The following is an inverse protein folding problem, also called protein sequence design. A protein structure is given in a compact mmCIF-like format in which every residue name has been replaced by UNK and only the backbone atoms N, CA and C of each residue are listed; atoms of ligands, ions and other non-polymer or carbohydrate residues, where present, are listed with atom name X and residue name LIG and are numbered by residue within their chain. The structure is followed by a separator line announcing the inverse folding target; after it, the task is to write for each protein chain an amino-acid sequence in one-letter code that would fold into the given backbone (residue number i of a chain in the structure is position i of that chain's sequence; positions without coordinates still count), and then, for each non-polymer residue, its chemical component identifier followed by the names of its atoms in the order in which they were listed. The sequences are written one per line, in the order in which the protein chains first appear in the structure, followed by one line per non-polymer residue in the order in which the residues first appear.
data_IF_737786945671
#
_entry.id   IF_737786945671
#
_cell.length_a   1.000
_cell.length_b   1.000
_cell.length_c   1.000
_cell.angle_alpha   90.00
_cell.angle_beta   90.00
_cell.angle_gamma   90.00
#
_symmetry.space_group_name_H-M   'P 1'
#
loop_
_entity.id
_entity.type
_entity.pdbx_description
1 polymer ?
#
# COMPACT_ATOMS: atom_id res chain seq x y z
N UNK A 1 -14.96 -6.84 -10.92
CA UNK A 1 -14.23 -6.21 -9.54
C UNK A 1 -12.75 -5.23 -10.06
N UNK A 2 -12.31 -6.36 -10.69
CA UNK A 2 -10.91 -5.86 -10.76
C UNK A 2 -10.22 -4.64 -11.97
N UNK A 3 -11.44 -4.12 -12.54
CA UNK A 3 -11.58 -2.76 -13.25
C UNK A 3 -11.68 -1.83 -13.02
N UNK A 4 -12.22 -1.73 -11.46
CA UNK A 4 -12.26 -0.29 -10.80
C UNK A 4 -11.28 0.17 -10.15
N UNK A 5 -10.33 -0.51 -9.68
CA UNK A 5 -9.29 0.32 -9.21
C UNK A 5 -8.26 1.08 -10.48
N UNK A 6 -7.84 0.19 -11.51
CA UNK A 6 -7.43 1.44 -12.83
C UNK A 6 -7.84 2.47 -12.82
N UNK A 7 -9.42 2.57 -12.84
CA UNK A 7 -10.34 3.63 -13.18
C UNK A 7 -9.88 4.84 -12.28
N UNK A 8 -10.23 4.22 -11.17
CA UNK A 8 -10.00 4.94 -9.76
C UNK A 8 -8.41 5.71 -10.15
N UNK A 9 -7.18 5.23 -9.98
CA UNK A 9 -6.20 5.66 -10.04
C UNK A 9 -5.96 6.16 -11.14
N UNK A 10 -6.44 6.04 -12.59
CA UNK A 10 -6.17 6.56 -13.78
C UNK A 10 -6.88 7.90 -13.78
N UNK A 11 -8.44 8.44 -12.88
CA UNK A 11 -8.63 9.42 -13.24
C UNK A 11 -8.01 10.40 -11.48
N UNK A 12 -7.37 9.68 -10.97
CA UNK A 12 -6.69 10.97 -9.40
C UNK A 12 -5.26 11.10 -10.71
N UNK A 13 -4.53 10.13 -11.26
CA UNK A 13 -3.27 10.21 -11.92
C UNK A 13 -3.44 11.28 -12.77
N UNK A 14 -4.49 11.48 -13.59
CA UNK A 14 -4.84 12.59 -14.67
C UNK A 14 -5.45 14.07 -13.85
N UNK A 15 -6.10 13.67 -12.61
CA UNK A 15 -7.26 15.09 -12.19
C UNK A 15 -5.93 15.97 -11.14
N UNK A 16 -5.37 15.42 -10.55
CA UNK A 16 -4.50 16.19 -9.25
C UNK A 16 -3.02 16.32 -9.28
N UNK A 17 -2.48 15.47 -10.14
CA UNK A 17 -0.60 15.48 -9.48
C UNK A 17 0.19 15.25 -11.45
N UNK A 18 -0.54 15.03 -11.97
CA UNK A 18 0.38 14.74 -13.47
C UNK A 18 0.92 13.19 -13.10
N UNK A 19 1.14 12.66 -14.13
CA UNK A 19 1.35 11.29 -14.44
C UNK A 19 2.21 10.46 -13.40
N UNK A 20 3.43 10.99 -13.02
CA UNK A 20 4.96 11.03 -12.27
C UNK A 20 5.11 11.04 -11.30
N UNK A 21 4.14 11.94 -10.28
CA UNK A 21 3.95 11.74 -9.15
C UNK A 21 3.02 11.09 -8.81
N UNK A 22 1.87 10.85 -9.58
CA UNK A 22 1.06 9.41 -8.96
C UNK A 22 2.45 7.93 -9.16
N UNK A 23 2.92 7.98 -9.73
CA UNK A 23 4.16 7.09 -9.41
C UNK A 23 4.55 7.05 -8.31
N UNK A 24 5.17 8.20 -8.10
CA UNK A 24 5.16 8.44 -6.93
C UNK A 24 4.90 8.66 -5.58
N UNK A 25 3.81 8.37 -5.66
CA UNK A 25 2.89 8.70 -4.16
C UNK A 25 2.64 7.04 -4.25
N UNK A 26 2.31 6.28 -5.26
CA UNK A 26 2.21 4.79 -5.37
C UNK A 26 2.82 4.13 -4.65
N UNK A 27 4.00 4.42 -5.11
CA UNK A 27 5.45 3.45 -5.00
C UNK A 27 5.61 3.49 -3.51
N UNK A 28 5.17 4.87 -2.81
CA UNK A 28 5.61 5.24 -1.91
C UNK A 28 4.90 4.68 -0.66
N UNK A 29 3.76 4.20 -1.23
CA UNK A 29 2.40 3.75 -0.53
C UNK A 29 2.95 2.54 -0.39
N UNK A 30 3.55 1.78 -1.43
CA UNK A 30 3.90 0.44 -1.33
C UNK A 30 5.01 0.13 -0.41
N UNK A 31 5.99 0.99 -0.68
CA UNK A 31 7.20 1.03 0.48
C UNK A 31 6.91 0.90 1.83
N UNK A 32 5.84 1.83 2.03
CA UNK A 32 5.24 2.21 4.10
C UNK A 32 4.30 0.73 3.92
N UNK A 33 3.40 0.65 2.87
CA UNK A 33 3.16 -0.92 3.49
C UNK A 33 3.80 -2.30 3.66
N UNK A 34 5.09 -2.36 2.93
CA UNK A 34 5.73 -3.45 3.27
C UNK A 34 6.31 -3.15 4.88
N UNK A 35 6.95 -2.15 4.76
CA UNK A 35 7.49 -1.53 5.90
C UNK A 35 6.56 -1.89 7.23
N UNK A 36 5.50 -1.81 7.10
CA UNK A 36 4.48 -1.63 8.53
C UNK A 36 4.20 -3.45 8.34
N UNK A 37 4.15 -4.15 7.23
CA UNK A 37 4.10 -5.51 7.05
C UNK A 37 5.01 -6.19 8.18
N UNK A 38 6.43 -6.00 7.64
CA UNK A 38 7.81 -6.36 8.30
C UNK A 38 7.64 -6.21 9.99
N UNK A 39 7.25 -4.56 10.33
CA UNK A 39 6.96 -4.12 11.66
C UNK A 39 6.31 -5.14 12.47
N UNK A 40 5.14 -5.68 12.19
CA UNK A 40 4.38 -6.01 12.36
C UNK A 40 4.59 -7.97 12.52
N UNK A 41 5.39 -8.48 11.77
CA UNK A 41 6.21 -9.21 11.70
C UNK A 41 7.37 -9.60 12.67
N UNK A 42 8.25 -8.63 12.67
CA UNK A 42 8.86 -8.38 13.78
C UNK A 42 9.06 -8.29 15.53
N UNK A 43 7.68 -7.94 15.67
CA UNK A 43 7.55 -7.49 17.08
C UNK A 43 7.03 -8.90 17.81
N UNK A 44 8.29 -9.02 18.86
CA UNK A 44 8.08 -10.24 19.63
C UNK A 44 7.05 -10.27 20.19
N UNK A 45 5.98 -11.38 20.08
CA UNK A 45 4.75 -11.49 21.28
C UNK A 45 5.90 -11.74 22.67
N UNK A 46 5.57 -10.61 23.57
CA UNK A 46 6.19 -10.29 24.83
C UNK A 46 5.16 -11.55 25.61
N UNK A 47 5.15 -12.78 25.67
CA UNK A 47 4.44 -13.50 26.53
C UNK A 47 5.30 -13.40 27.98
N UNK A 48 5.06 -12.66 29.02
CA UNK A 48 5.17 -12.42 30.29
C UNK A 48 3.72 -11.89 30.77
N UNK A 49 2.97 -12.61 31.61
CA UNK A 49 2.13 -12.54 32.09
C UNK A 49 1.35 -11.09 32.66
N UNK A 50 0.55 -11.26 31.44
CA UNK A 50 -1.13 -9.81 31.63
C UNK A 50 -1.87 -10.65 30.52
N UNK A 51 -3.34 -10.86 31.10
CA UNK A 51 -4.08 -11.43 30.61
C UNK A 51 -4.93 -10.55 29.49
N UNK A 52 -4.79 -9.38 30.10
CA UNK A 52 -5.63 -8.20 29.31
C UNK A 52 -4.28 -7.70 28.08
N UNK A 53 -3.20 -7.54 28.68
CA UNK A 53 -2.34 -6.51 27.67
C UNK A 53 -1.91 -7.62 26.63
N UNK A 54 -1.97 -8.62 26.73
CA UNK A 54 -1.51 -9.09 25.65
C UNK A 54 -2.80 -9.30 24.79
N UNK A 55 -4.61 -8.99 24.87
CA UNK A 55 -5.56 -8.95 23.86
C UNK A 55 -5.28 -7.95 23.61
N UNK A 56 -5.19 -6.74 23.87
CA UNK A 56 -4.39 -5.67 23.48
C UNK A 56 -3.67 -5.07 22.21
N UNK A 57 -2.51 -6.28 22.53
CA UNK A 57 -1.29 -6.12 21.89
C UNK A 57 -1.75 -7.32 20.61
N UNK A 58 -2.19 -7.70 20.54
CA UNK A 58 -2.85 -9.05 19.95
C UNK A 58 -3.56 -8.30 18.60
N UNK A 59 -4.70 -7.31 19.02
CA UNK A 59 -5.47 -6.16 18.06
C UNK A 59 -5.22 -5.93 17.96
N UNK A 60 -3.61 -4.73 17.71
CA UNK A 60 -3.17 -4.11 17.89
C UNK A 60 -2.05 -4.65 16.23
N UNK A 61 -1.90 -5.37 16.96
CA UNK A 61 -0.82 -6.11 15.49
C UNK A 61 -2.07 -6.56 14.19
N UNK A 62 -2.90 -7.33 14.43
CA UNK A 62 -3.93 -7.73 13.76
C UNK A 62 -4.48 -6.58 13.04
N UNK A 63 -4.88 -5.15 13.38
CA UNK A 63 -5.07 -3.57 12.97
C UNK A 63 -4.24 -3.45 11.79
N UNK A 64 -2.79 -3.09 12.48
CA UNK A 64 -1.44 -2.93 11.48
C UNK A 64 -1.24 -3.93 10.39
N UNK A 65 -1.67 -5.73 10.90
CA UNK A 65 -1.66 -6.17 9.88
C UNK A 65 -2.42 -5.61 8.66
N UNK A 66 -3.70 -5.80 8.68
CA UNK A 66 -4.27 -5.51 8.08
C UNK A 66 -4.58 -4.13 7.33
N UNK A 67 -3.80 -2.74 8.01
CA UNK A 67 -3.76 -1.76 7.56
C UNK A 67 -2.26 -1.81 6.34
N UNK A 68 -1.31 -2.78 6.51
CA UNK A 68 -0.10 -2.90 5.82
C UNK A 68 -0.49 -3.80 4.54
N UNK A 69 -1.31 -4.48 4.93
CA UNK A 69 -1.91 -5.27 3.42
C UNK A 69 -3.00 -4.55 2.42
N UNK A 70 -4.00 -3.49 3.13
CA UNK A 70 -4.80 -2.54 2.41
C UNK A 70 -4.04 -1.78 1.59
N UNK A 71 -2.86 -0.81 2.09
CA UNK A 71 -1.80 0.06 1.68
C UNK A 71 -0.86 -0.46 0.29
N UNK A 72 -0.43 -1.98 1.10
CA UNK A 72 0.17 -2.67 -0.58
C UNK A 72 -0.61 -2.97 -1.70
N UNK A 73 -2.31 -3.49 -1.24
CA UNK A 73 -2.89 -3.33 -2.19
C UNK A 73 -3.20 -2.25 -3.08
N UNK A 74 -3.40 -1.19 -2.43
CA UNK A 74 -3.41 0.26 -3.19
C UNK A 74 -2.16 0.57 -4.01
N UNK A 75 -1.27 0.43 -3.41
CA UNK A 75 0.00 0.76 -3.85
C UNK A 75 0.00 0.20 -5.25
N UNK A 76 0.15 -1.38 -5.18
CA UNK A 76 0.48 -1.96 -6.34
C UNK A 76 -0.20 -1.91 -7.40
N UNK A 77 -1.41 -1.72 -6.99
CA UNK A 77 -2.89 -1.39 -8.27
C UNK A 77 -2.60 0.17 -9.09
N UNK A 78 -2.24 0.78 -8.09
CA UNK A 78 -1.71 2.68 -9.18
C UNK A 78 -0.22 2.13 -9.93
N UNK A 79 0.79 1.77 -8.88
CA UNK A 79 2.18 1.73 -9.56
C UNK A 79 2.01 1.04 -11.03
N UNK A 80 1.57 -0.13 -11.26
CA UNK A 80 1.65 -1.61 -12.33
C UNK A 80 0.68 -0.37 -13.49
N UNK A 81 -0.06 0.09 -12.97
CA UNK A 81 -1.51 0.67 -14.51
C UNK A 81 -0.19 1.64 -14.80
N UNK A 82 0.05 3.13 -13.96
CA UNK A 82 0.78 4.11 -14.28
C UNK A 82 1.82 3.86 -14.76
N UNK A 83 3.14 2.96 -14.86
CA UNK A 83 4.26 2.59 -15.36
C UNK A 83 3.91 2.13 -16.50
N UNK A 84 2.78 1.12 -16.82
CA UNK A 84 2.78 0.74 -18.10
C UNK A 84 2.40 1.89 -19.49
N UNK A 85 1.50 2.53 -19.08
CA UNK A 85 0.78 3.92 -19.77
C UNK A 85 2.15 5.20 -19.77
N UNK A 86 3.03 5.33 -18.91
CA UNK A 86 4.13 6.36 -19.34
C UNK A 86 5.02 5.34 -19.77
N UNK A 87 5.77 4.12 -19.82
CA UNK A 87 6.13 3.46 -20.75
C UNK A 87 5.55 3.50 -22.44
N UNK A 88 4.54 3.50 -22.21
CA UNK A 88 4.20 3.19 -23.78
C UNK A 88 3.90 5.01 -24.52
N UNK A 89 4.03 6.09 -23.77
CA UNK A 89 4.22 7.32 -24.10
C UNK A 89 5.64 7.93 -24.24
N UNK A 90 6.39 6.70 -23.87
CA UNK A 90 7.84 6.89 -24.65
C UNK A 90 8.12 6.75 -25.85
N UNK A 91 7.40 5.70 -26.56
CA UNK A 91 7.46 5.52 -27.95
C UNK A 91 6.72 6.15 -28.68
N UNK A 92 5.62 7.11 -28.41
CA UNK A 92 4.47 8.35 -29.20
C UNK A 92 5.79 9.14 -29.25
N UNK A 93 6.90 9.55 -29.35
CA UNK A 93 7.83 10.74 -29.65
C UNK A 93 8.76 10.07 -30.61
#
# INVERSE_FOLDING_TARGET
TAAFLPLIWGSIADSFLGRFRTILLTSSLYILGLGLLTYSATMPSLCKDHETLVSRVSQLKVTIFFCALYLIAIGEGGFKVCVRAFGADQFDE
#
